data_IF_659787800700
#
_entry.id   IF_659787800700
#
_cell.length_a   1.000
_cell.length_b   1.000
_cell.length_c   1.000
_cell.angle_alpha   90.00
_cell.angle_beta   90.00
_cell.angle_gamma   90.00
#
_symmetry.space_group_name_H-M   'P 1'
#
loop_
_entity.id
_entity.type
_entity.pdbx_description
1 polymer ?
#
# COMPACT_ATOMS: atom_id res chain seq x y z
N UNK A 1 -1.63 -27.89 -52.24
CA UNK A 1 -1.62 -28.00 -50.59
C UNK A 1 -0.93 -27.48 -49.76
N UNK A 2 -0.81 -26.36 -49.57
CA UNK A 2 0.28 -26.01 -48.60
C UNK A 2 0.22 -26.15 -47.11
N UNK A 3 1.74 -26.94 -46.73
CA UNK A 3 2.03 -27.19 -45.87
C UNK A 3 1.81 -25.79 -44.47
N UNK A 4 0.98 -26.43 -43.53
CA UNK A 4 0.42 -25.23 -42.95
C UNK A 4 1.92 -24.89 -42.15
N UNK A 5 2.60 -23.55 -41.91
CA UNK A 5 3.34 -23.31 -41.23
C UNK A 5 3.25 -23.93 -39.21
N UNK A 6 3.76 -25.17 -38.99
CA UNK A 6 3.73 -25.31 -37.57
C UNK A 6 4.52 -24.10 -36.81
N UNK A 7 3.35 -23.42 -36.30
CA UNK A 7 3.97 -22.92 -34.81
C UNK A 7 5.01 -23.23 -34.02
N UNK A 8 5.94 -22.46 -34.40
CA UNK A 8 7.13 -22.79 -33.25
C UNK A 8 6.78 -22.54 -31.57
N UNK A 9 6.82 -23.21 -30.49
CA UNK A 9 7.30 -22.88 -29.12
C UNK A 9 7.30 -21.27 -28.84
N UNK A 10 7.60 -20.69 -29.04
CA UNK A 10 8.42 -19.46 -28.99
C UNK A 10 7.49 -18.43 -29.88
N UNK A 11 6.87 -18.71 -30.93
CA UNK A 11 5.72 -18.08 -31.36
C UNK A 11 4.48 -18.15 -30.36
N UNK A 12 4.10 -19.47 -29.72
CA UNK A 12 2.92 -18.86 -28.86
C UNK A 12 3.41 -18.27 -27.56
N UNK A 13 4.56 -18.83 -27.00
CA UNK A 13 5.24 -17.72 -25.91
C UNK A 13 5.16 -16.03 -26.44
N UNK A 14 5.26 -15.78 -27.44
CA UNK A 14 5.98 -14.09 -28.09
C UNK A 14 4.29 -14.00 -27.73
N UNK A 15 2.85 -14.45 -28.72
CA UNK A 15 2.16 -14.03 -29.08
C UNK A 15 0.85 -14.02 -27.75
N UNK A 16 0.84 -15.25 -26.66
CA UNK A 16 0.55 -15.07 -25.43
C UNK A 16 0.93 -14.17 -24.43
N UNK A 17 2.45 -13.32 -24.27
CA UNK A 17 2.50 -12.05 -23.97
C UNK A 17 2.32 -11.36 -24.86
N UNK A 18 2.33 -10.65 -26.03
CA UNK A 18 1.45 -9.51 -26.47
C UNK A 18 0.17 -9.83 -26.35
N UNK A 19 -0.90 -11.01 -26.39
CA UNK A 19 -2.22 -10.68 -25.64
C UNK A 19 -2.37 -10.09 -24.40
N UNK A 20 -1.26 -10.54 -23.53
CA UNK A 20 -1.50 -10.15 -22.05
C UNK A 20 -1.23 -8.49 -21.79
N UNK A 21 0.01 -8.11 -22.18
CA UNK A 21 0.12 -6.68 -22.59
C UNK A 21 -0.99 -5.90 -23.06
N UNK A 22 -1.12 -6.37 -24.25
CA UNK A 22 -2.51 -5.33 -25.06
C UNK A 22 -3.39 -5.86 -24.32
N UNK A 23 -4.34 -6.75 -22.86
CA UNK A 23 -5.44 -7.49 -22.61
C UNK A 23 -6.50 -7.58 -23.35
N UNK A 24 -5.96 -7.88 -24.67
CA UNK A 24 -6.44 -8.40 -25.73
C UNK A 24 -7.31 -10.12 -25.72
N UNK A 25 -8.33 -10.21 -25.04
CA UNK A 25 -8.79 -11.31 -24.84
C UNK A 25 -9.28 -12.52 -26.40
N UNK A 26 -9.64 -11.87 -27.07
CA UNK A 26 -10.16 -12.05 -28.12
C UNK A 26 -9.24 -13.05 -29.17
N UNK A 27 -7.70 -12.39 -28.95
CA UNK A 27 -6.84 -12.16 -29.67
C UNK A 27 -5.99 -13.54 -28.97
N UNK A 28 -6.06 -13.65 -27.67
CA UNK A 28 -5.64 -14.48 -26.40
C UNK A 28 -6.62 -15.69 -27.02
N UNK A 29 -7.99 -15.90 -26.89
CA UNK A 29 -8.77 -17.02 -26.91
C UNK A 29 -8.21 -17.55 -28.17
N UNK A 30 -7.92 -17.30 -29.64
CA UNK A 30 -7.62 -17.57 -30.96
C UNK A 30 -5.98 -18.42 -30.92
N UNK A 31 -5.35 -17.87 -30.16
CA UNK A 31 -3.70 -18.37 -29.85
C UNK A 31 -4.16 -19.23 -29.09
N UNK A 32 -4.71 -19.72 -27.96
CA UNK A 32 -5.35 -20.92 -27.06
C UNK A 32 -5.84 -22.51 -28.51
N UNK A 33 -6.77 -21.66 -28.71
CA UNK A 33 -7.63 -23.00 -29.77
C UNK A 33 -6.61 -23.16 -30.79
N UNK A 34 -5.61 -22.25 -30.99
CA UNK A 34 -4.47 -22.69 -32.25
C UNK A 34 -3.36 -23.99 -31.11
N UNK A 35 -2.86 -23.58 -30.13
CA UNK A 35 -2.26 -24.27 -28.63
C UNK A 35 -2.92 -25.54 -28.61
N UNK A 36 -3.74 -25.42 -28.62
CA UNK A 36 -5.00 -27.01 -28.29
C UNK A 36 -4.67 -27.58 -29.56
N UNK A 37 -4.55 -27.36 -31.02
CA UNK A 37 -4.67 -28.29 -31.89
C UNK A 37 -3.00 -28.65 -32.39
N UNK A 38 -2.11 -27.86 -31.34
CA UNK A 38 -0.37 -28.43 -31.28
C UNK A 38 -0.21 -29.59 -30.70
N UNK A 39 1.22 -29.92 -30.70
CA UNK A 39 1.85 -31.04 -30.45
C UNK A 39 2.25 -30.35 -28.95
N UNK A 40 2.62 -28.63 -28.34
CA UNK A 40 2.64 -28.68 -27.20
C UNK A 40 1.37 -28.25 -26.03
N UNK A 41 0.27 -29.23 -26.59
CA UNK A 41 -1.46 -28.69 -25.86
C UNK A 41 -1.11 -29.05 -24.45
N UNK A 42 -0.19 -29.65 -23.96
CA UNK A 42 -0.71 -30.33 -22.42
C UNK A 42 1.28 -29.77 -22.23
N UNK A 43 1.92 -29.09 -22.62
CA UNK A 43 2.85 -28.34 -22.01
C UNK A 43 2.64 -27.56 -20.87
N UNK A 44 3.07 -27.43 -19.63
CA UNK A 44 2.83 -26.66 -18.49
C UNK A 44 3.17 -25.31 -18.60
N UNK A 45 4.39 -24.61 -19.12
CA UNK A 45 4.16 -23.51 -19.48
C UNK A 45 3.81 -22.74 -19.86
N UNK A 46 3.68 -23.00 -21.39
CA UNK A 46 2.58 -22.67 -22.14
C UNK A 46 1.28 -22.35 -21.19
N UNK A 47 0.70 -23.75 -20.33
CA UNK A 47 -0.41 -23.11 -19.87
C UNK A 47 -0.87 -22.40 -19.05
N UNK A 48 0.97 -22.28 -18.24
CA UNK A 48 0.88 -21.20 -17.36
C UNK A 48 1.08 -20.06 -17.58
N UNK A 49 1.19 -20.20 -19.19
CA UNK A 49 1.21 -18.69 -19.96
C UNK A 49 -0.34 -18.19 -20.12
N UNK A 50 -0.57 -18.92 -20.38
CA UNK A 50 -2.45 -18.94 -20.91
C UNK A 50 -3.08 -18.40 -19.15
N UNK A 51 -2.52 -18.86 -18.42
CA UNK A 51 -3.66 -18.50 -17.34
C UNK A 51 -3.32 -17.30 -17.17
N UNK A 52 -1.89 -16.90 -17.30
CA UNK A 52 -1.56 -15.60 -16.71
C UNK A 52 -2.41 -14.62 -17.74
N UNK A 53 -2.42 -15.00 -19.12
CA UNK A 53 -2.91 -13.98 -20.00
C UNK A 53 -4.35 -13.83 -19.75
N UNK A 54 -4.88 -14.74 -19.49
CA UNK A 54 -6.67 -14.80 -18.95
C UNK A 54 -6.65 -13.81 -17.83
N UNK A 55 -6.35 -14.47 -16.80
CA UNK A 55 -6.25 -13.41 -15.60
C UNK A 55 -6.60 -12.12 -15.55
N UNK A 56 -4.83 -11.61 -16.71
CA UNK A 56 -4.72 -10.33 -17.10
C UNK A 56 -5.73 -9.80 -17.20
N UNK A 57 -6.42 -10.41 -18.78
CA UNK A 57 -7.66 -9.73 -19.58
C UNK A 57 -8.72 -10.18 -18.22
N UNK A 58 -9.17 -10.26 -17.34
CA UNK A 58 -10.12 -10.69 -16.40
C UNK A 58 -11.22 -11.67 -16.89
N UNK A 59 -10.76 -12.58 -17.47
CA UNK A 59 -11.47 -14.01 -17.99
C UNK A 59 -10.68 -14.98 -16.73
N UNK A 60 -10.92 -15.35 -15.62
CA UNK A 60 -10.45 -15.63 -14.75
C UNK A 60 -10.97 -17.20 -14.59
N UNK A 61 -12.15 -17.41 -15.03
CA UNK A 61 -13.64 -18.17 -15.70
C UNK A 61 -12.25 -19.64 -16.46
N UNK A 62 -11.43 -18.44 -17.91
CA UNK A 62 -11.19 -19.23 -18.72
C UNK A 62 -9.74 -19.69 -18.19
N UNK A 63 -9.12 -18.93 -17.28
CA UNK A 63 -8.00 -18.94 -16.57
C UNK A 63 -8.15 -20.62 -15.64
N UNK A 64 -8.89 -20.16 -14.89
CA UNK A 64 -9.48 -21.34 -14.24
C UNK A 64 -9.41 -23.14 -14.59
N UNK A 65 -10.35 -23.08 -16.06
CA UNK A 65 -10.39 -24.11 -17.11
C UNK A 65 -9.40 -24.49 -17.57
N UNK A 66 -8.36 -23.98 -17.84
CA UNK A 66 -6.91 -24.18 -18.45
C UNK A 66 -5.92 -24.80 -17.41
N UNK A 67 -6.05 -23.83 -16.10
CA UNK A 67 -5.21 -24.56 -14.77
C UNK A 67 -6.05 -26.06 -14.39
N UNK A 68 -7.30 -26.01 -14.47
CA UNK A 68 -7.81 -27.65 -14.24
C UNK A 68 -7.65 -28.80 -15.61
N UNK A 69 -7.30 -28.22 -16.34
CA UNK A 69 -7.16 -28.92 -17.71
C UNK A 69 -5.44 -29.85 -17.47
N UNK A 70 -4.07 -28.77 -16.56
CA UNK A 70 -3.17 -29.15 -16.23
C UNK A 70 -2.98 -30.41 -15.44
N UNK A 71 -2.24 -31.70 -16.01
CA UNK A 71 -1.80 -32.94 -15.61
C UNK A 71 -1.21 -32.94 -14.44
N UNK A 72 -0.05 -32.19 -14.40
CA UNK A 72 0.99 -32.05 -13.62
C UNK A 72 1.35 -30.26 -12.60
N UNK A 73 0.40 -29.89 -11.95
CA UNK A 73 0.64 -28.48 -11.91
C UNK A 73 2.37 -28.65 -10.65
N UNK A 74 2.87 -27.20 -11.26
CA UNK A 74 4.05 -27.06 -10.58
C UNK A 74 3.47 -25.55 -9.62
N UNK A 75 4.23 -25.35 -8.96
CA UNK A 75 4.10 -23.95 -7.81
C UNK A 75 3.65 -23.06 -8.75
N UNK A 76 4.19 -22.68 -9.61
CA UNK A 76 3.66 -21.37 -10.42
C UNK A 76 2.44 -21.47 -10.52
N UNK A 77 2.28 -22.81 -11.24
CA UNK A 77 0.31 -23.03 -11.49
C UNK A 77 -0.42 -22.31 -10.39
N UNK A 78 -0.26 -22.76 -9.31
CA UNK A 78 -0.89 -22.65 -8.30
C UNK A 78 -0.92 -21.01 -7.97
N UNK A 79 0.61 -20.55 -7.74
CA UNK A 79 0.96 -18.87 -7.74
C UNK A 79 -0.64 -18.20 -8.76
N UNK A 80 -0.34 -18.71 -9.76
CA UNK A 80 -0.65 -17.85 -10.86
C UNK A 80 -2.32 -17.84 -10.80
N UNK A 81 -2.89 -19.21 -10.63
CA UNK A 81 -4.45 -18.79 -9.95
C UNK A 81 -4.55 -18.15 -8.58
N UNK A 82 -3.77 -18.10 -7.61
CA UNK A 82 -4.04 -17.63 -6.49
C UNK A 82 -4.14 -16.16 -6.76
N UNK A 83 -2.89 -15.62 -6.93
CA UNK A 83 -2.88 -14.15 -7.38
C UNK A 83 -3.74 -13.78 -8.52
N UNK A 84 -4.02 -14.87 -9.56
CA UNK A 84 -5.23 -14.46 -10.54
C UNK A 84 -6.17 -13.95 -9.93
N UNK A 85 -7.02 -14.56 -9.40
CA UNK A 85 -8.30 -14.38 -8.44
C UNK A 85 -8.32 -13.24 -7.69
N UNK A 86 -7.00 -13.15 -6.26
CA UNK A 86 -6.38 -11.56 -5.63
C UNK A 86 -7.35 -10.80 -6.47
N UNK A 87 -5.88 -10.41 -7.77
CA UNK A 87 -6.10 -9.38 -8.28
C UNK A 87 -7.08 -9.29 -9.37
N UNK A 88 -8.40 -10.13 -9.29
CA UNK A 88 -9.38 -9.58 -9.67
C UNK A 88 -10.83 -9.77 -9.11
N UNK A 89 -10.07 -9.39 -7.28
CA UNK A 89 -11.43 -9.12 -6.43
C UNK A 89 -12.28 -10.21 -6.09
N UNK A 90 -11.42 -11.56 -6.37
CA UNK A 90 -11.75 -12.79 -6.11
C UNK A 90 -11.23 -13.44 -5.02
N UNK A 91 -10.97 -12.35 -4.03
CA UNK A 91 -10.14 -13.05 -2.64
C UNK A 91 -10.33 -14.62 -2.32
N UNK A 92 -11.67 -14.88 -2.16
CA UNK A 92 -12.31 -15.86 -1.48
C UNK A 92 -12.03 -17.32 -2.44
N UNK A 93 -12.24 -17.22 -3.99
CA UNK A 93 -11.67 -18.41 -4.60
C UNK A 93 -10.01 -18.62 -4.69
N UNK A 94 -9.49 -17.21 -4.10
CA UNK A 94 -7.61 -17.20 -4.41
C UNK A 94 -7.55 -17.97 -3.23
N UNK A 95 -8.54 -18.15 -1.68
CA UNK A 95 -8.11 -18.85 -0.72
C UNK A 95 -8.38 -19.96 -0.82
N UNK A 96 -9.57 -21.08 -1.52
CA UNK A 96 -10.50 -21.90 -2.08
C UNK A 96 -8.86 -22.35 -2.72
N UNK A 97 -8.45 -21.86 -3.52
CA UNK A 97 -7.45 -22.72 -4.36
C UNK A 97 -6.08 -22.74 -3.79
N UNK A 98 -6.02 -21.96 -2.50
CA UNK A 98 -4.40 -22.16 -1.46
C UNK A 98 -4.94 -23.71 -0.76
N UNK A 99 -5.90 -23.73 -0.24
CA UNK A 99 -6.43 -24.67 0.29
C UNK A 99 -6.41 -26.38 -0.69
N UNK A 100 -6.85 -26.30 -2.02
CA UNK A 100 -6.66 -27.38 -3.01
C UNK A 100 -4.80 -27.47 -3.17
N UNK A 101 -4.44 -26.31 -3.01
CA UNK A 101 -2.87 -26.39 -2.91
C UNK A 101 -1.85 -27.62 -2.04
N UNK A 102 -2.23 -26.87 -0.96
CA UNK A 102 -1.99 -27.51 0.42
C UNK A 102 -2.42 -29.11 0.34
N UNK A 103 -3.69 -29.08 -0.41
CA UNK A 103 -4.41 -30.79 -0.32
C UNK A 103 -3.46 -31.42 -1.56
N UNK A 104 -2.83 -30.85 -1.97
CA UNK A 104 -1.92 -31.80 -2.82
C UNK A 104 -0.88 -31.77 -2.43
N UNK A 105 -0.29 -31.35 -1.49
CA UNK A 105 0.79 -31.77 -0.38
C UNK A 105 1.95 -30.26 -1.44
N UNK A 106 1.67 -29.92 -1.86
CA UNK A 106 2.87 -28.84 -2.69
C UNK A 106 3.13 -27.75 -1.57
N UNK A 107 4.36 -27.70 -0.92
CA UNK A 107 4.57 -26.68 0.19
C UNK A 107 4.79 -25.52 -0.42
N UNK A 108 3.70 -24.82 0.62
CA UNK A 108 4.03 -23.15 0.65
C UNK A 108 5.34 -22.45 0.76
N UNK A 109 5.60 -21.28 -0.45
CA UNK A 109 7.18 -20.58 -0.35
C UNK A 109 6.42 -19.64 -0.27
N UNK A 110 7.60 -18.40 -0.12
CA UNK A 110 7.53 -16.98 0.65
C UNK A 110 6.40 -16.34 -0.66
N UNK A 111 6.56 -16.51 -2.26
CA UNK A 111 6.11 -16.41 -3.02
C UNK A 111 4.27 -16.68 -2.49
N UNK A 112 4.05 -17.74 -2.38
CA UNK A 112 2.66 -18.38 -1.55
C UNK A 112 1.95 -17.71 -0.80
N UNK A 113 3.00 -17.04 0.14
CA UNK A 113 2.08 -16.05 1.59
C UNK A 113 1.75 -15.03 1.07
N UNK A 114 2.92 -14.45 -0.01
CA UNK A 114 2.39 -13.26 -0.15
C UNK A 114 0.98 -12.84 -1.23
N UNK A 115 0.73 -13.83 -2.05
CA UNK A 115 -0.58 -14.45 -3.06
C UNK A 115 -1.77 -14.68 -2.05
N UNK A 116 -1.39 -15.37 -1.03
CA UNK A 116 -2.30 -15.61 -0.09
C UNK A 116 -2.98 -14.18 1.04
N UNK A 117 -2.04 -13.60 1.44
CA UNK A 117 -2.23 -12.11 2.02
C UNK A 117 -2.71 -11.67 1.34
N UNK A 118 -2.55 -11.16 0.04
CA UNK A 118 -3.04 -10.52 -0.85
C UNK A 118 -4.61 -10.63 -1.00
N UNK A 119 -5.12 -12.20 -1.13
CA UNK A 119 -6.34 -12.62 -1.68
C UNK A 119 -6.81 -12.42 -0.23
N UNK A 120 -6.40 -12.64 1.29
CA UNK A 120 -6.79 -12.18 2.07
C UNK A 120 -7.57 -10.53 2.27
N UNK A 121 -6.38 -9.64 1.83
CA UNK A 121 -6.77 -8.37 1.94
C UNK A 121 -7.96 -8.21 0.58
N UNK A 122 -8.02 -8.49 -0.67
CA UNK A 122 -9.19 -8.16 -1.41
C UNK A 122 -10.39 -9.23 -0.45
N UNK A 123 -10.31 -10.08 0.22
CA UNK A 123 -11.15 -10.84 1.01
C UNK A 123 -11.70 -10.33 2.02
N UNK A 124 -10.78 -9.10 2.16
CA UNK A 124 -11.46 -8.13 3.97
C UNK A 124 -11.09 -9.50 5.07
N UNK A 125 -10.81 -10.33 4.98
CA UNK A 125 -10.51 -11.81 5.51
C UNK A 125 -9.08 -11.46 7.09
N UNK A 126 -9.26 -10.02 7.69
CA UNK A 126 -7.91 -9.63 8.27
C UNK A 126 -7.84 -11.17 9.79
N UNK A 127 -8.44 -11.95 10.60
CA UNK A 127 -8.07 -12.72 11.21
C UNK A 127 -7.01 -14.04 10.95
N UNK A 128 -7.92 -13.91 9.01
CA UNK A 128 -7.42 -15.53 7.88
C UNK A 128 -5.98 -14.86 7.23
N UNK A 129 -5.92 -14.03 7.43
CA UNK A 129 -4.48 -13.25 6.94
C UNK A 129 -3.68 -12.87 7.76
N UNK A 130 -3.91 -12.54 9.23
CA UNK A 130 -3.47 -12.63 10.41
C UNK A 130 -2.81 -14.58 10.67
N UNK A 131 -3.14 -15.27 10.62
CA UNK A 131 -3.36 -16.75 10.92
C UNK A 131 -2.15 -17.15 9.82
N UNK A 132 -2.42 -16.91 8.67
CA UNK A 132 -1.19 -17.12 7.32
C UNK A 132 0.17 -16.77 7.51
N UNK A 133 0.33 -15.28 8.36
CA UNK A 133 0.95 -14.48 8.19
C UNK A 133 1.84 -14.99 9.35
N UNK A 134 1.25 -15.37 10.59
CA UNK A 134 2.23 -16.10 11.81
C UNK A 134 2.27 -17.73 11.39
N UNK A 135 1.74 -18.06 10.53
CA UNK A 135 2.20 -19.77 9.86
C UNK A 135 3.69 -19.78 9.19
N UNK A 136 3.56 -18.71 8.79
CA UNK A 136 5.12 -18.71 7.60
C UNK A 136 5.91 -18.95 8.88
N UNK A 137 6.37 -18.96 10.02
CA UNK A 137 7.49 -19.60 10.94
C UNK A 137 7.19 -21.07 10.88
N UNK A 138 6.14 -21.60 11.33
CA UNK A 138 6.29 -22.86 11.04
C UNK A 138 6.44 -24.04 9.65
N UNK A 139 6.71 -22.99 8.59
CA UNK A 139 7.22 -23.14 7.42
C UNK A 139 8.72 -22.91 6.93
N UNK A 140 9.18 -22.38 8.21
CA UNK A 140 10.22 -21.39 8.36
C UNK A 140 10.69 -20.36 7.17
N UNK A 141 9.31 -19.96 7.04
CA UNK A 141 9.59 -18.62 6.02
C UNK A 141 9.77 -17.42 6.76
N UNK A 142 11.31 -16.46 6.71
CA UNK A 142 11.11 -15.12 7.16
C UNK A 142 10.40 -14.48 6.09
N UNK A 143 9.49 -12.98 6.88
CA UNK A 143 8.63 -12.37 6.01
C UNK A 143 9.79 -11.45 5.30
N UNK A 144 9.15 -11.27 4.19
CA UNK A 144 10.38 -10.07 3.37
C UNK A 144 8.91 -8.75 4.12
N UNK A 145 9.51 -7.68 2.80
CA UNK A 145 8.60 -6.67 2.60
C UNK A 145 7.47 -6.50 2.34
N UNK A 146 7.62 -7.51 1.11
CA UNK A 146 6.45 -7.45 0.13
C UNK A 146 4.84 -8.25 1.24
N UNK A 147 5.36 -9.41 2.09
CA UNK A 147 4.51 -10.12 3.15
C UNK A 147 4.19 -8.48 3.99
N UNK A 148 4.66 -7.69 4.66
CA UNK A 148 4.16 -7.04 5.30
C UNK A 148 3.74 -5.93 4.82
N UNK A 149 3.81 -5.35 3.22
CA UNK A 149 3.15 -4.64 2.60
C UNK A 149 1.47 -5.16 2.26
N UNK A 150 1.54 -6.69 2.23
CA UNK A 150 0.03 -7.16 1.96
C UNK A 150 -0.89 -7.31 3.66
N UNK A 151 -0.34 -7.52 5.07
CA UNK A 151 -0.65 -7.31 6.10
C UNK A 151 -0.88 -5.55 6.37
N UNK A 152 -0.88 -4.62 5.64
CA UNK A 152 -1.13 -3.06 5.61
C UNK A 152 -2.14 -2.94 4.96
N UNK A 153 -2.37 -4.05 3.78
CA UNK A 153 -3.25 -3.74 2.35
C UNK A 153 -4.56 -4.41 3.26
N UNK A 154 -4.66 -5.82 4.39
CA UNK A 154 -5.38 -6.40 4.82
C UNK A 154 -5.86 -5.28 5.70
N UNK A 155 -5.63 -4.38 7.04
CA UNK A 155 -5.86 -3.71 7.80
C UNK A 155 -6.23 -2.45 7.11
N UNK A 156 -5.59 -2.12 5.94
CA UNK A 156 -6.38 -0.50 5.27
C UNK A 156 -7.77 -0.59 4.51
N UNK A 157 -7.68 -2.64 4.21
CA UNK A 157 -8.88 -2.72 2.86
C UNK A 157 -10.66 -3.14 4.27
N UNK A 158 -10.06 -3.65 5.16
CA UNK A 158 -10.88 -3.82 6.08
C UNK A 158 -11.56 -3.15 7.43
N UNK A 159 -10.77 -1.65 7.17
CA UNK A 159 -11.33 -0.80 7.73
C UNK A 159 -13.10 0.02 7.21
N UNK A 160 -13.93 -0.96 8.06
CA UNK A 160 -15.57 -1.23 7.80
C UNK A 160 -15.63 0.71 8.27
N UNK A 161 -16.65 1.15 7.73
CA UNK A 161 -17.25 2.07 7.96
C UNK A 161 -17.14 2.67 9.65
N UNK A 162 -16.83 3.14 9.96
CA UNK A 162 -17.11 3.72 11.47
C UNK A 162 -18.28 4.10 11.86
N UNK A 163 -19.10 3.74 12.86
CA UNK A 163 -20.23 4.23 13.24
C UNK A 163 -20.30 5.56 13.05
N UNK A 164 -21.41 6.23 13.04
CA UNK A 164 -21.35 7.95 13.02
C UNK A 164 -21.44 8.22 14.80
N UNK A 165 -22.24 7.15 15.26
CA UNK A 165 -22.72 7.24 16.68
C UNK A 165 -21.84 7.36 17.82
N UNK A 166 -20.60 6.01 16.89
CA UNK A 166 -19.53 6.06 17.93
C UNK A 166 -18.37 7.54 17.94
N UNK A 167 -17.95 7.76 19.29
CA UNK A 167 -17.29 9.05 19.80
C UNK A 167 -15.97 9.07 18.63
N UNK A 168 -15.58 10.44 18.27
CA UNK A 168 -14.57 10.73 17.55
C UNK A 168 -13.48 10.49 18.57
N UNK A 169 -12.18 9.32 18.00
CA UNK A 169 -11.34 9.08 19.30
C UNK A 169 -10.59 10.98 18.78
N UNK A 170 -9.84 10.75 20.55
CA UNK A 170 -8.48 12.38 20.18
C UNK A 170 -7.34 11.43 19.48
N UNK A 171 -6.76 12.90 19.57
CA UNK A 171 -5.47 12.21 19.00
C UNK A 171 -4.66 11.65 19.67
N UNK A 172 -4.53 11.61 21.41
CA UNK A 172 -4.09 10.94 22.42
C UNK A 172 -4.76 9.28 21.99
N UNK A 173 -5.60 9.36 21.78
CA UNK A 173 -6.20 7.98 21.87
C UNK A 173 -5.80 7.23 20.37
N UNK A 174 -5.67 8.18 19.69
CA UNK A 174 -5.12 6.98 18.13
C UNK A 174 -3.66 7.13 18.64
N UNK A 175 -3.00 7.87 19.14
CA UNK A 175 -1.42 7.44 20.02
C UNK A 175 -1.71 6.64 20.99
N UNK A 176 -2.35 6.41 21.41
CA UNK A 176 -2.60 5.26 22.20
C UNK A 176 -2.96 3.52 21.89
N UNK A 177 -3.44 3.65 20.18
CA UNK A 177 -3.62 2.58 19.95
C UNK A 177 -2.70 1.82 19.46
N UNK A 178 -1.58 2.52 19.23
CA UNK A 178 -0.22 2.15 18.77
C UNK A 178 0.43 1.20 19.48
N UNK A 179 0.08 1.35 20.63
CA UNK A 179 0.87 0.52 21.74
C UNK A 179 0.36 -0.94 21.77
N UNK A 180 -1.22 -0.78 21.24
CA UNK A 180 -1.91 -1.91 21.21
C UNK A 180 -1.67 -2.73 20.07
N UNK A 181 -1.55 -2.16 19.29
CA UNK A 181 -0.74 -2.88 17.94
C UNK A 181 0.53 -3.37 17.87
N UNK A 182 1.36 -2.47 18.53
CA UNK A 182 2.88 -3.04 19.54
C UNK A 182 2.83 -4.43 20.18
N UNK A 183 1.49 -4.02 20.86
CA UNK A 183 1.82 -5.42 21.97
C UNK A 183 0.99 -6.86 21.22
N UNK A 184 -0.19 -6.66 20.24
CA UNK A 184 -0.24 -7.56 19.62
C UNK A 184 0.65 -8.37 18.52
N UNK A 185 1.65 -7.43 18.32
CA UNK A 185 2.66 -8.49 17.17
C UNK A 185 3.79 -8.74 17.96
N UNK A 186 3.80 -8.06 19.35
CA UNK A 186 4.89 -8.79 20.80
C UNK A 186 6.28 -8.01 19.89
N UNK A 187 5.87 -6.85 20.00
CA UNK A 187 7.04 -5.76 18.93
C UNK A 187 7.50 -5.32 20.36
N UNK A 188 8.64 -5.26 20.57
CA UNK A 188 9.47 -4.61 21.72
C UNK A 188 9.71 -3.03 21.43
N UNK A 189 11.24 -2.39 21.70
CA UNK A 189 11.21 -0.84 20.24
C UNK A 189 11.19 -0.82 19.36
N UNK A 190 10.87 0.03 18.76
CA UNK A 190 10.55 0.03 17.08
C UNK A 190 11.22 1.61 16.89
N UNK A 191 11.89 1.55 15.69
CA UNK A 191 11.88 2.81 14.30
C UNK A 191 9.97 3.00 13.99
N UNK A 192 9.96 4.09 14.04
CA UNK A 192 8.36 4.85 13.48
C UNK A 192 8.79 5.85 12.38
N UNK A 193 7.88 5.36 11.23
CA UNK A 193 8.00 6.59 10.20
C UNK A 193 6.62 6.68 9.77
N UNK A 194 6.30 8.22 10.32
CA UNK A 194 5.05 9.15 10.06
C UNK A 194 5.29 9.88 9.20
N UNK A 195 4.23 10.37 8.14
CA UNK A 195 3.71 11.68 7.11
C UNK A 195 2.96 12.23 7.92
N UNK A 196 3.24 13.66 7.81
CA UNK A 196 2.27 14.71 7.95
C UNK A 196 1.44 14.29 9.33
N UNK A 197 0.06 14.18 9.32
CA UNK A 197 -0.58 14.02 10.40
C UNK A 197 -0.09 12.32 11.09
N UNK A 198 0.60 11.52 10.23
CA UNK A 198 1.47 10.32 10.95
C UNK A 198 2.04 10.25 11.73
N UNK A 199 3.35 11.68 11.32
CA UNK A 199 4.16 12.18 11.77
C UNK A 199 4.05 12.42 12.84
N UNK A 200 3.31 13.60 13.16
CA UNK A 200 2.46 14.07 14.19
C UNK A 200 2.05 13.19 15.75
N UNK A 201 1.34 12.02 15.43
CA UNK A 201 0.63 11.06 16.29
C UNK A 201 1.51 10.35 16.64
N UNK A 202 2.92 10.57 15.84
CA UNK A 202 4.13 9.29 16.44
C UNK A 202 5.08 10.19 17.16
N UNK A 203 4.98 11.33 16.70
CA UNK A 203 6.08 12.62 18.11
C UNK A 203 5.12 12.68 19.12
N UNK A 204 3.63 12.83 19.39
CA UNK A 204 2.73 12.25 20.12
C UNK A 204 3.21 11.07 21.45
N UNK A 205 2.98 9.92 20.50
CA UNK A 205 3.29 8.84 21.28
C UNK A 205 4.70 8.76 21.67
N UNK A 206 5.82 9.37 21.00
CA UNK A 206 7.07 9.41 21.61
C UNK A 206 7.63 10.35 22.84
N UNK A 207 6.96 10.78 22.42
CA UNK A 207 6.83 12.25 23.82
C UNK A 207 6.24 12.07 25.13
N UNK A 208 5.31 11.69 25.31
CA UNK A 208 4.67 10.79 26.53
C UNK A 208 5.03 10.16 27.21
N UNK A 209 4.39 8.49 27.06
CA UNK A 209 4.20 7.68 28.20
C UNK A 209 4.85 6.50 27.29
N UNK A 210 5.03 6.49 26.14
CA UNK A 210 6.51 4.80 25.48
C UNK A 210 7.11 4.86 24.50
N UNK A 211 7.58 6.45 25.55
CA UNK A 211 9.30 6.88 24.68
C UNK A 211 9.94 5.65 24.92
N UNK A 212 10.22 4.91 25.84
CA UNK A 212 11.07 3.50 25.55
C UNK A 212 10.74 2.68 24.79
N UNK A 213 9.68 2.51 23.58
CA UNK A 213 9.20 1.55 22.71
C UNK A 213 9.63 2.55 21.64
N UNK A 214 10.08 3.57 21.36
CA UNK A 214 10.58 4.48 20.12
C UNK A 214 12.00 4.34 19.95
N UNK A 215 12.82 3.65 18.82
CA UNK A 215 13.80 3.66 18.77
C UNK A 215 14.56 4.93 18.49
N UNK A 216 13.55 5.07 17.52
CA UNK A 216 14.34 6.74 16.26
C UNK A 216 12.34 7.12 15.57
N UNK A 217 12.76 8.52 15.23
CA UNK A 217 11.78 8.67 14.22
C UNK A 217 12.16 8.84 12.98
N UNK A 218 11.13 8.97 12.06
CA UNK A 218 11.60 9.69 10.79
C UNK A 218 10.17 9.76 10.52
N UNK A 219 10.21 11.42 10.57
CA UNK A 219 8.68 12.32 9.77
C UNK A 219 9.35 12.77 8.45
N UNK A 220 8.26 12.86 8.22
CA UNK A 220 8.13 13.12 6.85
C UNK A 220 7.00 14.41 6.47
N UNK A 221 7.29 16.01 6.51
CA UNK A 221 6.29 17.26 6.75
C UNK A 221 5.67 17.41 7.61
N UNK A 222 6.26 16.99 9.14
CA UNK A 222 5.50 17.33 10.44
C UNK A 222 5.29 18.37 11.01
N UNK A 223 4.43 18.49 11.93
CA UNK A 223 3.79 19.85 12.12
C UNK A 223 3.06 19.04 13.62
N UNK A 224 3.12 20.51 14.76
CA UNK A 224 3.99 19.91 16.37
C UNK A 224 2.54 21.00 16.92
N UNK A 225 1.84 22.32 16.38
CA UNK A 225 0.92 22.62 16.90
C UNK A 225 -0.67 22.29 16.50
N UNK A 226 -1.00 23.22 17.54
CA UNK A 226 -2.74 23.18 17.24
C UNK A 226 -2.76 24.04 15.71
N UNK A 227 -4.08 23.97 15.00
CA UNK A 227 -4.23 24.19 14.02
C UNK A 227 -4.45 25.76 13.47
N UNK A 228 -3.66 26.58 12.88
CA UNK A 228 -4.39 27.87 12.40
C UNK A 228 -5.37 27.61 12.06
N UNK A 229 -6.08 29.76 12.56
CA UNK A 229 -7.25 29.72 11.61
C UNK A 229 -7.31 29.37 10.31
N UNK A 230 -6.52 29.38 9.87
CA UNK A 230 -6.61 29.09 8.11
C UNK A 230 -6.04 27.95 7.87
N UNK A 231 -5.78 26.78 8.67
CA UNK A 231 -5.58 25.60 8.43
C UNK A 231 -7.22 25.00 9.02
N UNK A 232 -7.58 25.76 10.19
CA UNK A 232 -9.02 25.33 10.55
C UNK A 232 -10.44 25.46 9.63
N UNK A 233 -10.07 26.75 8.84
CA UNK A 233 -10.94 26.93 7.90
C UNK A 233 -11.16 25.96 6.84
N UNK A 234 -9.54 26.27 6.28
CA UNK A 234 -9.60 25.01 4.72
C UNK A 234 -10.11 23.74 5.38
N UNK A 235 -9.52 22.81 6.85
CA UNK A 235 -10.26 21.83 7.01
C UNK A 235 -11.58 21.44 7.38
N UNK A 236 -12.59 22.40 7.54
CA UNK A 236 -13.87 23.12 8.00
C UNK A 236 -14.44 22.57 6.68
N UNK A 237 -14.12 23.74 5.66
CA UNK A 237 -14.32 23.39 4.57
C UNK A 237 -14.51 21.72 3.78
N UNK A 238 -13.19 21.74 3.97
CA UNK A 238 -12.77 20.16 3.41
C UNK A 238 -13.66 19.43 4.03
N UNK A 239 -14.06 19.61 5.35
CA UNK A 239 -14.99 18.43 6.23
C UNK A 239 -16.29 18.48 6.12
N UNK A 240 -17.01 19.59 5.86
CA UNK A 240 -18.24 19.88 4.71
C UNK A 240 -18.32 19.23 3.78
N UNK A 241 -17.33 19.09 2.63
CA UNK A 241 -17.85 18.98 1.30
C UNK A 241 -17.49 17.24 1.37
N UNK A 242 -16.78 16.29 2.08
CA UNK A 242 -16.65 15.27 2.59
C UNK A 242 -18.07 14.72 3.29
N UNK A 243 -18.53 15.65 4.19
CA UNK A 243 -20.06 14.99 4.66
C UNK A 243 -21.13 15.14 3.25
N UNK A 244 -21.54 16.41 2.86
CA UNK A 244 -22.24 16.55 1.52
C UNK A 244 -22.17 15.44 0.61
N UNK A 245 -20.84 15.74 -0.25
CA UNK A 245 -20.55 14.75 -1.15
C UNK A 245 -19.54 13.20 -1.51
N UNK A 246 -19.18 13.09 0.08
CA UNK A 246 -18.47 12.18 -0.11
C UNK A 246 -17.08 11.93 -0.88
N UNK A 247 -15.93 11.65 -1.14
CA UNK A 247 -14.85 11.57 -1.36
C UNK A 247 -15.17 11.82 -3.26
N UNK A 248 -15.80 13.45 -3.24
CA UNK A 248 -16.00 13.77 -4.85
C UNK A 248 -14.77 14.04 -5.39
N UNK A 249 -14.38 14.42 -6.58
CA UNK A 249 -13.61 15.30 -7.65
C UNK A 249 -12.95 16.49 -7.29
N UNK A 250 -13.66 17.36 -6.59
CA UNK A 250 -12.98 18.63 -6.28
C UNK A 250 -12.52 18.01 -4.77
N UNK A 251 -13.40 17.38 -4.00
CA UNK A 251 -12.05 17.06 -2.38
C UNK A 251 -10.79 16.20 -3.06
N UNK A 252 -10.66 15.36 -4.05
CA UNK A 252 -9.97 14.94 -4.41
C UNK A 252 -8.87 15.86 -5.16
N UNK A 253 -9.17 16.70 -5.41
CA UNK A 253 -8.44 18.02 -6.42
C UNK A 253 -7.85 19.04 -4.91
N UNK A 254 -8.42 19.23 -4.50
CA UNK A 254 -8.09 19.84 -2.77
C UNK A 254 -7.06 19.24 -2.23
N UNK A 255 -7.15 18.54 -1.74
CA UNK A 255 -6.46 17.00 -1.12
C UNK A 255 -4.94 16.66 -2.11
N UNK A 256 -5.19 16.39 -3.00
CA UNK A 256 -3.60 16.82 -4.20
C UNK A 256 -3.26 17.92 -4.03
N UNK A 257 -3.72 18.86 -4.48
CA UNK A 257 -3.11 20.40 -4.44
C UNK A 257 -2.31 20.74 -3.30
N UNK A 258 -2.61 20.20 -2.29
CA UNK A 258 -2.27 20.33 -0.86
C UNK A 258 -0.92 19.53 -0.56
N UNK A 259 -1.04 18.50 -0.94
CA UNK A 259 -0.20 17.14 -0.68
C UNK A 259 1.02 17.23 -1.62
N UNK A 260 0.43 17.83 -2.79
CA UNK A 260 1.70 17.17 -4.19
C UNK A 260 2.35 18.44 -4.19
N UNK A 261 3.24 18.43 -5.17
CA UNK A 261 4.40 19.80 -5.36
C UNK A 261 3.54 19.90 -6.53
N UNK A 262 3.75 21.46 -7.30
CA UNK A 262 3.11 21.53 -8.48
C UNK A 262 3.95 20.67 -9.79
N UNK A 263 5.00 20.29 -9.48
CA UNK A 263 5.95 19.58 -10.34
C UNK A 263 5.21 18.54 -11.17
N UNK A 264 4.40 17.97 -10.14
CA UNK A 264 3.79 16.26 -10.44
C UNK A 264 2.50 15.88 -10.63
N UNK A 265 1.67 17.70 -10.71
CA UNK A 265 0.42 17.74 -10.99
C UNK A 265 0.11 18.45 -11.78
N UNK A 266 -1.11 17.71 -12.60
CA UNK A 266 -1.77 18.08 -14.36
C UNK A 266 -1.38 19.62 -14.48
N UNK A 267 0.04 19.82 -15.33
CA UNK A 267 0.51 21.22 -15.59
C UNK A 267 0.01 21.49 -17.31
N UNK A 268 0.32 22.62 -17.37
CA UNK A 268 -0.05 22.66 -19.41
C UNK A 268 0.79 22.43 -19.67
N UNK A 269 2.05 21.78 -19.21
CA UNK A 269 3.08 21.80 -20.12
C UNK A 269 3.67 19.92 -20.27
N UNK A 270 2.93 19.17 -18.99
CA UNK A 270 2.96 18.15 -18.76
C UNK A 270 1.60 16.93 -18.50
N UNK A 271 1.95 15.52 -18.66
CA UNK A 271 0.28 15.27 -17.99
C UNK A 271 0.93 15.03 -16.21
N UNK A 272 -0.28 14.59 -15.93
CA UNK A 272 -0.45 14.33 -14.20
C UNK A 272 0.32 13.14 -13.82
N UNK A 273 1.27 13.10 -13.23
CA UNK A 273 2.32 11.91 -13.36
C UNK A 273 1.31 10.42 -12.41
N UNK A 274 1.53 9.29 -12.86
CA UNK A 274 1.45 8.37 -12.21
C UNK A 274 1.08 7.65 -11.01
N UNK A 275 1.93 9.00 -10.30
CA UNK A 275 1.94 8.72 -8.68
C UNK A 275 0.46 9.48 -8.57
N UNK A 276 0.76 10.39 -8.51
CA UNK A 276 -1.17 11.63 -8.34
C UNK A 276 -2.37 10.30 -8.92
N UNK A 277 -1.66 10.06 -10.31
CA UNK A 277 -3.21 9.25 -10.84
C UNK A 277 -3.47 7.81 -10.00
N UNK A 278 -2.23 7.29 -8.95
CA UNK A 278 -2.80 5.86 -8.46
C UNK A 278 -3.20 6.62 -6.98
N UNK A 279 -2.68 7.69 -6.53
CA UNK A 279 -3.39 8.56 -5.09
C UNK A 279 -4.53 8.65 -5.29
N UNK A 280 -5.27 9.33 -6.41
CA UNK A 280 -6.80 9.74 -6.96
C UNK A 280 -7.18 8.74 -6.50
N UNK A 281 -7.14 7.37 -7.30
CA UNK A 281 -7.45 5.70 -7.41
C UNK A 281 -7.98 5.71 -5.62
N UNK A 282 -6.53 5.62 -4.95
CA UNK A 282 -6.52 5.56 -3.65
C UNK A 282 -7.87 6.04 -2.88
N UNK A 283 -7.77 7.34 -3.23
CA UNK A 283 -8.88 8.09 -2.29
C UNK A 283 -10.14 7.44 -2.64
N UNK A 284 -10.95 7.02 -3.88
CA UNK A 284 -12.13 6.84 -4.27
C UNK A 284 -12.40 5.26 -3.31
N UNK A 285 -11.15 4.77 -3.27
CA UNK A 285 -11.46 3.34 -2.12
C UNK A 285 -11.68 3.46 -0.89
N UNK A 286 -11.36 4.72 -0.42
CA UNK A 286 -11.68 4.87 0.81
C UNK A 286 -13.05 5.46 1.49
N UNK A 287 -13.34 4.66 2.66
CA UNK A 287 -14.32 5.61 3.17
C UNK A 287 -14.92 6.83 3.79
N UNK A 288 -15.22 7.50 2.82
CA UNK A 288 -15.55 8.80 3.53
C UNK A 288 -16.37 9.40 4.74
N UNK A 289 -16.51 8.65 5.50
CA UNK A 289 -16.83 8.90 7.30
C UNK A 289 -15.79 8.61 7.96
N UNK A 290 -15.03 7.53 7.53
CA UNK A 290 -13.67 7.42 8.37
C UNK A 290 -12.91 8.79 7.88
N UNK A 291 -12.08 8.75 6.90
CA UNK A 291 -11.89 10.17 5.93
C UNK A 291 -12.11 11.14 6.94
N UNK A 292 -13.96 11.61 7.21
CA UNK A 292 -13.87 12.90 7.61
C UNK A 292 -13.61 12.83 9.32
N UNK A 293 -13.52 11.86 10.35
CA UNK A 293 -13.58 11.59 11.61
C UNK A 293 -12.00 11.84 11.74
N UNK A 294 -10.99 11.16 10.86
CA UNK A 294 -9.85 11.62 11.00
C UNK A 294 -9.38 12.78 10.85
N UNK A 295 -9.82 13.85 9.94
CA UNK A 295 -10.04 14.90 9.87
C UNK A 295 -10.41 15.75 10.85
N UNK A 296 -11.68 15.37 11.83
CA UNK A 296 -11.87 15.92 12.95
C UNK A 296 -11.16 15.91 13.90
N UNK A 297 -10.43 14.67 14.23
CA UNK A 297 -9.21 14.39 15.00
C UNK A 297 -7.59 15.55 15.12
N UNK A 298 -7.50 15.35 14.10
CA UNK A 298 -6.66 15.80 12.91
C UNK A 298 -6.53 17.70 13.80
N UNK A 299 -7.74 18.19 13.16
CA UNK A 299 -8.27 19.75 13.73
C UNK A 299 -8.46 19.75 14.87
N UNK A 300 -8.28 18.93 16.08
CA UNK A 300 -8.43 18.65 17.56
C UNK A 300 -7.48 19.02 18.27
N UNK A 301 -6.03 18.51 17.37
CA UNK A 301 -5.01 18.11 17.65
C UNK A 301 -4.55 19.69 19.35
N UNK A 302 -3.68 18.89 20.08
CA UNK A 302 -2.90 19.88 20.57
C UNK A 302 -1.61 20.13 20.32
N UNK A 303 -1.06 21.06 21.04
CA UNK A 303 0.10 21.09 20.68
C UNK A 303 1.29 20.74 21.66
N UNK A 304 2.22 20.02 21.11
CA UNK A 304 3.09 18.84 21.75
C UNK A 304 4.36 19.60 21.57
N UNK A 305 4.54 20.77 21.26
CA UNK A 305 6.18 21.72 21.38
C UNK A 305 7.28 20.86 22.67
N UNK A 306 5.97 21.10 24.22
CA UNK A 306 6.90 21.02 25.29
C UNK A 306 7.50 19.21 25.75
N UNK A 307 6.73 18.84 24.95
CA UNK A 307 6.77 17.27 24.69
C UNK A 307 7.62 17.02 24.46
N UNK A 308 8.06 17.36 22.75
CA UNK A 308 9.26 17.64 21.80
C UNK A 308 10.90 17.96 22.20
N UNK A 309 10.55 19.49 22.95
CA UNK A 309 11.97 19.43 23.82
C UNK A 309 12.40 18.05 24.77
N UNK A 310 11.71 17.34 24.89
CA UNK A 310 11.91 16.38 25.88
C UNK A 310 12.52 14.97 25.56
N UNK A 311 12.14 14.64 23.75
CA UNK A 311 12.73 13.61 23.13
C UNK A 311 14.61 13.85 23.26
N UNK A 312 14.58 12.48 23.03
CA UNK A 312 15.96 12.09 22.94
C UNK A 312 16.02 10.80 22.18
N UNK A 313 15.23 10.07 21.23
CA UNK A 313 15.53 8.91 20.23
C UNK A 313 15.75 9.79 18.98
N UNK A 314 16.66 9.39 18.15
CA UNK A 314 17.15 9.82 17.09
C UNK A 314 16.01 10.33 16.11
N UNK A 315 15.66 11.73 15.54
CA UNK A 315 14.70 12.01 14.50
C UNK A 315 15.43 12.49 13.28
N UNK A 316 14.90 11.57 12.36
CA UNK A 316 15.21 12.22 11.04
C UNK A 316 13.84 12.82 10.25
N UNK A 317 13.93 14.09 9.60
CA UNK A 317 13.19 14.71 9.11
C UNK A 317 13.28 15.34 7.91
N UNK A 318 12.11 14.81 7.16
CA UNK A 318 12.06 15.12 5.84
C UNK A 318 10.80 16.43 5.43
N UNK A 319 11.53 17.48 4.27
CA UNK A 319 10.70 18.16 4.06
C UNK A 319 10.39 18.52 2.50
N UNK A 320 9.41 18.64 1.97
CA UNK A 320 9.62 19.00 0.94
C UNK A 320 9.70 21.21 0.83
N UNK A 321 10.44 21.39 -0.04
CA UNK A 321 10.07 22.86 -0.24
C UNK A 321 9.20 23.36 -0.39
N UNK A 322 8.50 22.85 -1.11
CA UNK A 322 7.27 23.16 -1.53
C UNK A 322 5.82 23.31 -0.69
N UNK A 323 6.28 22.06 0.55
CA UNK A 323 5.15 22.06 1.32
C UNK A 323 4.56 23.24 1.87
N UNK A 324 3.25 23.07 1.81
CA UNK A 324 2.30 23.78 2.60
C UNK A 324 2.43 24.14 4.15
N UNK A 325 3.62 22.55 4.93
CA UNK A 325 3.52 22.82 6.13
C UNK A 325 4.92 23.20 5.87
N UNK A 326 6.06 23.58 5.25
CA UNK A 326 7.26 24.11 5.33
C UNK A 326 7.60 25.02 6.71
N UNK A 327 6.75 25.62 6.71
CA UNK A 327 7.33 26.44 8.24
C UNK A 327 7.19 26.13 9.02
N UNK A 328 6.14 25.35 9.46
CA UNK A 328 5.49 23.87 10.60
C UNK A 328 6.87 23.07 10.89
N UNK A 329 7.16 22.86 9.50
CA UNK A 329 8.16 21.56 10.22
C UNK A 329 9.53 22.27 10.72
N UNK A 330 9.48 23.36 9.84
CA UNK A 330 10.52 23.90 10.24
C UNK A 330 10.99 24.32 11.50
N UNK A 331 9.61 25.08 12.27
CA UNK A 331 9.45 25.23 13.71
C UNK A 331 9.40 23.75 14.77
N UNK A 332 9.21 22.85 14.24
CA UNK A 332 9.11 22.22 14.77
C UNK A 332 11.00 21.40 14.82
N UNK A 333 11.67 21.26 14.17
CA UNK A 333 12.66 21.04 13.84
C UNK A 333 13.47 21.88 14.83
N UNK A 334 13.16 23.60 15.01
CA UNK A 334 13.81 24.23 16.09
C UNK A 334 13.58 23.77 17.37
N UNK A 335 12.78 22.80 17.93
CA UNK A 335 12.57 22.34 19.21
C UNK A 335 12.60 21.21 19.43
N UNK A 336 13.26 20.49 18.51
CA UNK A 336 14.32 19.66 19.01
C UNK A 336 15.72 19.29 19.19
N UNK A 337 16.36 18.21 19.93
CA UNK A 337 17.34 18.43 20.15
C UNK A 337 18.43 18.42 18.75
N UNK A 338 19.52 19.36 18.91
CA UNK A 338 20.18 19.22 17.26
C UNK A 338 21.17 17.72 17.50
N UNK A 339 21.30 17.57 18.52
CA UNK A 339 22.26 16.51 18.59
C UNK A 339 21.50 14.74 18.40
N UNK A 340 20.38 14.99 18.27
CA UNK A 340 19.44 13.93 17.65
C UNK A 340 18.92 13.90 16.57
N UNK A 341 18.76 15.14 16.10
CA UNK A 341 18.19 15.44 14.86
C UNK A 341 18.63 16.24 13.84
N UNK A 342 18.40 15.29 12.36
CA UNK A 342 18.82 16.06 11.52
C UNK A 342 17.36 16.14 10.24
N UNK A 343 18.16 17.20 9.53
CA UNK A 343 16.87 17.68 8.22
C UNK A 343 17.26 18.02 7.16
N UNK A 344 16.46 16.99 6.09
CA UNK A 344 16.95 17.02 5.00
C UNK A 344 16.04 17.92 4.17
N UNK A 345 16.36 18.96 3.65
CA UNK A 345 14.96 19.71 2.67
C UNK A 345 15.30 19.34 0.83
N UNK A 346 13.96 19.13 0.43
CA UNK A 346 14.33 18.37 -1.15
C UNK A 346 13.38 18.96 -1.47
N UNK A 347 14.17 20.09 -2.72
CA UNK A 347 13.77 20.40 -3.84
C UNK A 347 12.74 20.27 -4.53
N UNK A 348 11.93 21.24 -5.51
CA UNK A 348 10.79 20.78 -5.95
C UNK A 348 9.77 19.85 -5.67
N UNK A 349 9.88 19.66 -4.03
CA UNK A 349 9.23 18.22 -3.84
C UNK A 349 8.16 19.24 -3.09
N UNK A 350 6.82 18.05 -3.36
CA UNK A 350 5.85 18.86 -2.02
C UNK A 350 5.70 18.21 -0.63
N UNK A 351 4.54 17.89 0.16
CA UNK A 351 4.42 17.04 1.55
C UNK A 351 4.59 15.58 1.07
N UNK A 352 4.45 15.06 0.27
CA UNK A 352 4.51 13.50 -0.07
C UNK A 352 6.09 13.33 -0.61
N UNK A 353 7.43 13.36 0.26
CA UNK A 353 8.48 13.43 -0.25
C UNK A 353 8.46 11.55 -0.43
N UNK A 354 7.61 10.68 0.15
CA UNK A 354 8.04 9.26 -0.01
C UNK A 354 7.41 9.17 -1.24
N UNK A 355 6.65 9.76 -1.95
CA UNK A 355 6.07 9.41 -3.05
C UNK A 355 6.63 10.01 -4.48
N UNK A 356 6.96 11.51 -4.26
CA UNK A 356 7.78 12.72 -5.05
C UNK A 356 8.93 12.07 -5.60
N UNK A 357 9.87 12.07 -4.32
CA UNK A 357 11.06 11.91 -4.62
C UNK A 357 11.94 10.93 -3.33
N UNK A 358 11.57 9.42 -3.35
CA UNK A 358 11.68 8.36 -2.68
C UNK A 358 13.57 8.66 -2.87
N UNK A 359 14.04 8.52 -3.62
CA UNK A 359 15.20 8.29 -3.61
C UNK A 359 16.26 9.04 -3.25
N UNK A 360 15.95 10.42 -2.72
CA UNK A 360 16.42 11.53 -1.92
C UNK A 360 16.17 11.28 -0.45
N UNK A 361 15.43 9.80 -0.04
CA UNK A 361 15.49 9.13 1.51
C UNK A 361 16.48 8.47 1.69
N UNK A 362 16.61 7.48 0.47
CA UNK A 362 17.66 6.42 0.60
C UNK A 362 18.98 6.37 1.28
N UNK A 363 19.67 7.61 0.74
CA UNK A 363 21.52 7.83 1.91
C UNK A 363 20.77 8.28 2.65
N UNK A 364 20.19 9.65 3.48
CA UNK A 364 19.76 9.61 4.78
C UNK A 364 19.40 8.73 5.60
N UNK A 365 18.16 7.98 5.17
CA UNK A 365 17.73 6.95 5.96
C UNK A 365 18.97 5.81 6.24
N UNK A 366 20.01 5.41 5.66
CA UNK A 366 21.15 4.49 5.64
C UNK A 366 22.22 4.69 6.35
N UNK A 367 22.44 6.24 6.43
CA UNK A 367 23.16 7.18 7.86
C UNK A 367 22.35 7.10 8.81
N UNK A 368 21.32 7.07 9.01
CA UNK A 368 20.27 7.25 10.37
C UNK A 368 20.32 6.09 10.94
N UNK A 369 19.74 4.82 10.19
CA UNK A 369 19.83 3.34 10.57
C UNK A 369 21.14 3.16 10.83
N UNK A 370 22.23 3.17 10.44
CA UNK A 370 23.39 2.98 10.79
C UNK A 370 24.00 3.56 12.32
N UNK A 371 23.23 4.80 12.86
CA UNK A 371 23.44 5.52 14.00
C UNK A 371 24.42 6.90 13.65
#
# INVERSE_FOLDING_TARGET
>A
MGQGAVADYRVYLALLNLCEHTRSLESGKRVHEFLRRSTFRRDVELSNRLIRMYCKCGSVKDARRVFDQIPERNISSWHLMIGGYAANGLGCDGLLVFQQMKQAGVPPDGETFELVLAACAQAEAVEEGFLHFESMKEHGIVPSMEHYLEVINILGNAAAAICPDDPVPSAEDLADQIIEDLNYFRLGAVMCMGISSGAYILSLFATKKYRERVLGLILVSPFCKSPSWTEWFYNKVMSNLLYFYGVCGLLKECLLQRYFSKEVRDNAEFPESEIVQASRKLLDERKGINVFRFLQVINERPDIMEGLKRLKCGTLIFLGDSSPFHSEALHMTSKLARRYTALVEVQGCGSMVTEEQPHAMLVPMEYFLMG
#
